data_IF_958786814024
#
_entry.id   IF_958786814024
#
_cell.length_a   1.000
_cell.length_b   1.000
_cell.length_c   1.000
_cell.angle_alpha   90.00
_cell.angle_beta   90.00
_cell.angle_gamma   90.00
#
_symmetry.space_group_name_H-M   'P 1'
#
loop_
_entity.id
_entity.type
_entity.pdbx_description
1 polymer ?
#
# COMPACT_ATOMS: atom_id res chain seq x y z
N UNK A 1 35.81 -32.93 38.84
CA UNK A 1 35.92 -31.37 39.84
C UNK A 1 34.57 -31.28 39.93
N UNK A 2 33.64 -31.57 41.32
CA UNK A 2 32.73 -31.71 42.02
C UNK A 2 32.56 -30.18 42.65
N UNK A 3 31.50 -29.88 42.90
CA UNK A 3 30.49 -28.87 43.74
C UNK A 3 29.97 -27.68 43.16
N UNK A 4 28.52 -28.02 43.54
CA UNK A 4 27.67 -27.99 44.92
C UNK A 4 26.50 -27.26 44.58
N UNK A 5 25.57 -28.56 44.52
CA UNK A 5 23.86 -28.32 45.15
C UNK A 5 23.89 -26.95 46.02
N UNK A 6 22.70 -25.93 46.15
CA UNK A 6 22.08 -24.73 46.92
C UNK A 6 21.08 -24.75 47.05
N UNK A 7 19.70 -25.68 47.32
CA UNK A 7 18.82 -25.34 47.19
C UNK A 7 18.06 -24.47 48.51
N UNK A 8 17.18 -23.71 48.05
CA UNK A 8 17.20 -22.43 49.44
C UNK A 8 15.27 -22.38 49.29
N UNK A 9 14.58 -23.40 49.58
CA UNK A 9 13.05 -23.45 49.97
C UNK A 9 13.08 -22.00 50.70
N UNK A 10 11.92 -20.95 50.35
CA UNK A 10 10.97 -20.27 51.33
C UNK A 10 9.73 -20.29 50.74
N UNK A 11 8.52 -20.87 51.70
CA UNK A 11 7.41 -20.46 52.13
C UNK A 11 6.41 -19.75 51.24
N UNK A 12 5.11 -20.28 51.27
CA UNK A 12 4.13 -19.53 50.79
C UNK A 12 3.73 -18.23 51.96
N UNK A 13 3.03 -17.59 51.30
CA UNK A 13 2.34 -16.00 51.78
C UNK A 13 0.75 -16.17 50.68
N UNK A 14 -0.10 -17.12 51.38
CA UNK A 14 -1.68 -16.45 51.32
C UNK A 14 -1.85 -15.80 51.38
N UNK A 15 -2.42 -14.47 50.35
CA UNK A 15 -3.39 -13.42 51.10
C UNK A 15 -4.58 -13.09 50.53
N UNK A 16 -5.77 -13.28 50.54
CA UNK A 16 -7.08 -13.03 50.25
C UNK A 16 -7.05 -11.64 50.98
N UNK A 17 -7.26 -10.65 49.89
CA UNK A 17 -8.37 -8.94 50.03
C UNK A 17 -8.92 -9.24 48.75
N UNK A 18 -10.26 -9.21 49.17
CA UNK A 18 -11.04 -8.44 48.58
C UNK A 18 -11.05 -7.96 47.11
N UNK A 19 -12.48 -8.23 46.58
CA UNK A 19 -13.66 -7.60 45.35
C UNK A 19 -13.28 -6.04 45.08
N UNK A 20 -12.56 -5.56 44.63
CA UNK A 20 -12.71 -4.21 44.34
C UNK A 20 -13.75 -3.44 43.05
N UNK A 21 -14.43 -3.67 42.59
CA UNK A 21 -15.23 -3.05 41.43
C UNK A 21 -14.53 -1.77 41.12
N UNK A 22 -13.53 -1.96 39.96
CA UNK A 22 -12.83 -0.63 39.70
C UNK A 22 -13.70 -0.30 38.20
N UNK A 23 -13.68 0.52 37.77
CA UNK A 23 -14.54 0.79 36.93
C UNK A 23 -13.49 1.12 35.78
N UNK A 24 -13.47 0.08 34.95
CA UNK A 24 -13.12 -0.03 33.13
C UNK A 24 -13.17 1.62 32.99
N UNK A 25 -12.03 2.63 32.19
CA UNK A 25 -11.92 3.35 31.37
C UNK A 25 -12.63 3.13 30.27
N UNK A 26 -13.77 3.64 30.00
CA UNK A 26 -14.35 3.49 28.68
C UNK A 26 -13.33 4.06 27.61
N UNK A 27 -12.85 2.80 26.74
CA UNK A 27 -11.85 3.16 25.62
C UNK A 27 -12.93 3.93 24.55
N UNK A 28 -11.53 5.63 24.83
CA UNK A 28 -12.51 6.29 23.86
C UNK A 28 -12.41 6.26 22.61
N UNK A 29 -13.26 6.33 22.09
CA UNK A 29 -13.91 5.91 20.70
C UNK A 29 -12.87 6.76 19.60
N UNK A 30 -12.08 6.61 19.10
CA UNK A 30 -11.14 7.20 18.37
C UNK A 30 -11.97 7.68 17.34
N UNK A 31 -12.36 8.64 16.95
CA UNK A 31 -13.54 9.21 15.71
C UNK A 31 -12.46 9.15 14.71
N UNK A 32 -12.14 8.70 13.91
CA UNK A 32 -11.17 8.52 12.57
C UNK A 32 -12.18 9.98 12.19
N UNK A 33 -11.54 11.10 12.27
CA UNK A 33 -12.04 12.15 11.03
C UNK A 33 -12.19 11.96 9.90
N UNK A 34 -12.78 11.98 9.42
CA UNK A 34 -12.90 11.28 8.00
C UNK A 34 -12.32 12.62 7.43
N UNK A 35 -11.39 12.52 6.44
CA UNK A 35 -10.50 13.41 5.44
C UNK A 35 -11.37 14.09 4.58
N UNK A 36 -10.95 15.60 5.08
CA UNK A 36 -12.36 16.61 4.38
C UNK A 36 -12.06 16.14 2.95
N UNK A 37 -13.16 16.16 2.37
CA UNK A 37 -13.67 16.21 0.77
C UNK A 37 -12.66 17.21 0.10
N UNK A 38 -11.41 16.66 -0.53
CA UNK A 38 -10.28 17.08 -1.41
C UNK A 38 -8.78 17.32 -1.06
N UNK A 39 -8.76 16.57 0.19
CA UNK A 39 -7.49 16.88 0.96
C UNK A 39 -6.95 15.88 -0.04
N UNK A 40 -5.45 16.06 -0.18
CA UNK A 40 -4.18 15.54 -1.21
C UNK A 40 -3.39 15.05 -0.10
N UNK A 41 -2.35 14.17 -0.53
CA UNK A 41 -1.35 13.81 0.45
C UNK A 41 -0.43 14.96 0.40
N UNK A 42 0.68 15.26 0.89
CA UNK A 42 1.78 16.15 0.38
C UNK A 42 2.84 15.55 -1.13
N UNK A 43 2.54 14.51 -0.98
CA UNK A 43 2.96 13.57 -2.58
C UNK A 43 2.16 13.61 -3.46
N UNK A 44 1.21 14.39 -3.54
CA UNK A 44 0.36 14.54 -4.71
C UNK A 44 1.38 15.59 -5.90
N UNK A 45 1.12 15.40 -6.84
CA UNK A 45 2.08 16.42 -7.86
C UNK A 45 1.00 16.97 -8.54
N UNK A 46 0.85 18.73 -8.28
CA UNK A 46 0.15 19.52 -8.73
C UNK A 46 0.08 19.35 -10.52
N UNK A 47 1.32 19.23 -11.14
CA UNK A 47 1.00 18.78 -12.28
C UNK A 47 1.91 17.50 -12.96
N UNK A 48 0.90 16.99 -14.26
CA UNK A 48 1.79 15.60 -14.76
C UNK A 48 3.29 15.69 -15.06
N UNK A 49 3.94 15.14 -14.62
CA UNK A 49 5.64 14.97 -14.85
C UNK A 49 6.12 15.29 -15.99
N UNK A 50 5.22 14.62 -16.84
CA UNK A 50 5.59 14.52 -18.73
C UNK A 50 5.79 13.04 -18.91
N UNK A 51 6.58 12.67 -19.99
CA UNK A 51 7.21 11.15 -20.62
C UNK A 51 7.04 10.63 -19.65
N UNK A 52 6.71 9.18 -19.61
CA UNK A 52 6.89 8.50 -18.44
C UNK A 52 7.20 7.00 -19.26
N UNK A 53 8.35 6.07 -18.65
CA UNK A 53 8.19 4.55 -18.70
C UNK A 53 7.36 3.67 -18.57
N UNK A 54 7.02 2.63 -19.09
CA UNK A 54 5.38 1.57 -18.67
C UNK A 54 6.20 0.75 -17.72
N UNK A 55 5.18 0.24 -16.58
CA UNK A 55 5.78 -0.86 -15.16
C UNK A 55 6.89 -2.01 -16.73
N UNK A 56 6.12 -2.18 -17.36
CA UNK A 56 7.34 -3.50 -17.81
C UNK A 56 8.38 -2.90 -18.67
N UNK A 57 8.76 -1.42 -18.82
CA UNK A 57 9.88 -1.06 -18.97
C UNK A 57 10.98 -0.56 -17.97
N UNK A 58 10.44 -0.11 -17.07
CA UNK A 58 11.27 -0.09 -15.43
C UNK A 58 11.68 -1.38 -14.85
N UNK A 59 11.03 -2.32 -15.00
CA UNK A 59 11.38 -3.63 -14.78
C UNK A 59 12.30 -4.09 -15.26
N UNK A 60 12.73 -3.57 -16.45
CA UNK A 60 13.57 -3.84 -17.84
C UNK A 60 14.72 -3.29 -16.98
N UNK A 61 14.72 -2.03 -16.55
CA UNK A 61 16.07 -0.95 -16.80
C UNK A 61 16.75 -1.15 -16.17
N UNK A 62 17.82 -0.98 -16.02
CA UNK A 62 18.51 -0.92 -14.60
C UNK A 62 18.76 0.32 -13.65
N UNK A 63 18.91 0.25 -12.61
CA UNK A 63 18.62 1.44 -11.53
C UNK A 63 19.14 2.73 -12.33
N UNK A 64 17.94 3.61 -11.78
CA UNK A 64 18.33 4.82 -12.40
C UNK A 64 17.96 6.20 -11.23
N UNK A 65 18.18 6.93 -11.09
CA UNK A 65 18.08 7.92 -9.93
C UNK A 65 17.08 9.13 -10.62
N UNK A 66 16.63 9.19 -11.91
CA UNK A 66 15.80 10.01 -12.18
C UNK A 66 14.75 9.10 -13.29
N UNK A 67 13.34 9.19 -12.58
CA UNK A 67 12.71 8.60 -13.33
C UNK A 67 11.10 8.68 -13.50
N UNK A 68 10.41 8.80 -14.33
CA UNK A 68 8.85 8.87 -14.15
C UNK A 68 8.22 7.31 -15.09
N UNK A 69 7.53 6.88 -13.84
CA UNK A 69 6.68 5.30 -14.29
C UNK A 69 5.54 5.36 -14.45
N UNK A 70 4.61 5.05 -15.35
CA UNK A 70 2.92 4.81 -15.20
C UNK A 70 2.75 3.70 -15.32
N UNK A 71 1.44 3.55 -14.43
CA UNK A 71 1.27 2.58 -14.78
C UNK A 71 -0.65 2.37 -13.51
N UNK A 72 -1.22 1.15 -13.61
CA UNK A 72 -2.50 1.80 -12.67
C UNK A 72 -2.24 1.39 -11.13
N UNK A 73 -2.63 1.92 -10.64
CA UNK A 73 -2.82 1.34 -8.61
C UNK A 73 -3.27 -0.01 -8.81
N UNK A 74 -3.06 -0.53 -8.13
CA UNK A 74 -3.48 -2.35 -7.68
C UNK A 74 -3.83 -2.22 -6.40
N UNK A 75 -3.19 -2.28 -5.84
CA UNK A 75 -2.92 -1.84 -4.24
C UNK A 75 -2.74 -0.89 -2.95
N UNK A 76 -3.36 -0.47 -2.64
CA UNK A 76 -2.48 0.81 -1.41
C UNK A 76 -2.42 -0.10 -0.01
N UNK A 77 -1.07 0.56 0.50
CA UNK A 77 -0.91 -0.31 1.62
C UNK A 77 -1.14 0.96 3.02
N UNK A 78 -2.10 0.69 4.06
CA UNK A 78 -2.66 1.35 4.55
C UNK A 78 -1.92 1.66 6.04
N UNK A 79 -1.39 3.01 6.10
CA UNK A 79 -0.71 3.58 7.37
C UNK A 79 0.10 3.81 6.59
N UNK A 80 0.70 3.45 5.14
CA UNK A 80 2.15 4.14 4.15
C UNK A 80 1.37 4.71 3.37
N UNK A 81 2.72 5.87 2.76
CA UNK A 81 2.91 6.35 1.38
C UNK A 81 3.43 4.88 0.53
N UNK A 82 2.67 4.21 1.00
CA UNK A 82 3.29 2.80 -0.44
C UNK A 82 2.11 2.60 -0.94
N UNK A 83 2.74 1.93 -2.32
CA UNK A 83 1.22 1.20 -2.90
C UNK A 83 1.45 0.14 -4.27
N UNK A 84 1.50 -0.59 -5.21
CA UNK A 84 1.89 -1.68 -6.70
C UNK A 84 1.14 -0.49 -7.46
N UNK A 85 2.15 -0.45 -8.45
CA UNK A 85 1.52 -0.29 -9.76
C UNK A 85 1.84 -1.69 -10.66
N UNK A 86 0.51 -1.76 -11.19
CA UNK A 86 0.65 -2.73 -12.06
C UNK A 86 0.69 -2.06 -14.09
N UNK A 87 1.47 -2.30 -14.74
CA UNK A 87 1.42 -2.16 -15.92
C UNK A 87 0.31 -1.43 -16.75
N UNK A 88 0.14 -0.24 -17.52
CA UNK A 88 -1.06 -0.04 -18.05
C UNK A 88 -1.93 -0.80 -18.86
N UNK A 89 -1.04 -1.75 -19.90
CA UNK A 89 -1.39 -2.76 -21.07
C UNK A 89 -1.86 -4.12 -20.47
N UNK A 90 -2.27 -4.37 -19.12
CA UNK A 90 -2.68 -5.32 -18.43
C UNK A 90 -4.33 -4.79 -18.43
N UNK A 91 -5.05 -5.31 -19.15
CA UNK A 91 -6.56 -5.57 -18.86
C UNK A 91 -7.41 -5.38 -17.50
N UNK A 92 -7.90 -4.87 -16.68
CA UNK A 92 -8.26 -5.44 -15.70
C UNK A 92 -9.87 -6.27 -15.84
N UNK A 93 -10.12 -7.00 -15.19
CA UNK A 93 -11.44 -7.48 -15.03
C UNK A 93 -12.78 -6.97 -15.65
N UNK A 94 -13.10 -5.71 -14.91
CA UNK A 94 -13.85 -4.33 -15.77
C UNK A 94 -13.39 -4.02 -17.18
N UNK A 95 -12.37 -4.14 -17.85
CA UNK A 95 -11.84 -2.95 -18.83
C UNK A 95 -12.78 -3.30 -19.89
N UNK A 96 -13.72 -2.50 -19.99
CA UNK A 96 -15.29 -2.65 -20.94
C UNK A 96 -16.36 -2.95 -20.39
N UNK A 97 -17.22 -2.08 -21.15
CA UNK A 97 -18.86 -2.16 -20.54
C UNK A 97 -19.46 -3.44 -20.45
N UNK A 98 -19.24 -4.52 -21.19
CA UNK A 98 -19.52 -5.82 -20.88
C UNK A 98 -19.33 -6.66 -20.13
N UNK A 99 -17.98 -6.35 -19.90
CA UNK A 99 -17.02 -7.31 -18.62
C UNK A 99 -17.49 -6.87 -17.17
N UNK A 100 -17.48 -5.48 -17.15
CA UNK A 100 -17.79 -4.54 -15.76
C UNK A 100 -19.51 -5.20 -15.09
N UNK A 101 -20.57 -5.02 -15.64
CA UNK A 101 -21.68 -5.79 -15.16
C UNK A 101 -21.26 -7.01 -14.84
N UNK A 102 -20.92 -8.25 -15.20
CA UNK A 102 -21.06 -9.38 -14.59
C UNK A 102 -19.78 -10.03 -13.64
N UNK A 103 -19.07 -8.97 -13.84
CA UNK A 103 -17.57 -9.48 -12.77
C UNK A 103 -17.53 -9.06 -11.43
N UNK A 104 -18.27 -9.79 -10.50
CA UNK A 104 -18.34 -9.31 -8.78
C UNK A 104 -17.00 -9.01 -8.22
N UNK A 105 -15.84 -8.60 -9.10
CA UNK A 105 -14.73 -7.95 -8.73
C UNK A 105 -14.30 -7.42 -10.40
N UNK A 106 -14.79 -6.19 -10.74
CA UNK A 106 -14.61 -5.50 -11.78
C UNK A 106 -13.13 -4.63 -11.49
N UNK A 107 -12.52 -4.59 -10.63
CA UNK A 107 -11.26 -3.82 -9.83
C UNK A 107 -10.03 -4.62 -10.26
N UNK A 108 -10.26 -6.32 -10.53
CA UNK A 108 -8.88 -6.81 -10.23
C UNK A 108 -8.85 -7.47 -11.60
N UNK A 109 -7.59 -8.35 -11.68
CA UNK A 109 -7.04 -9.06 -12.78
C UNK A 109 -7.00 -10.47 -12.19
N UNK A 110 -8.05 -11.06 -11.83
CA UNK A 110 -8.25 -12.32 -11.75
C UNK A 110 -8.45 -13.26 -13.23
N UNK A 111 -8.46 -12.85 -14.06
CA UNK A 111 -8.70 -13.22 -15.70
C UNK A 111 -7.54 -13.68 -16.27
N UNK A 112 -6.75 -12.81 -15.29
CA UNK A 112 -4.80 -13.49 -15.76
C UNK A 112 -4.53 -14.18 -14.89
N UNK A 113 -3.44 -15.02 -15.38
CA UNK A 113 -2.29 -15.83 -14.33
C UNK A 113 -1.87 -14.93 -13.24
N UNK A 114 -1.78 -15.12 -11.95
CA UNK A 114 -1.18 -14.72 -11.16
C UNK A 114 -0.06 -14.33 -11.17
N UNK A 115 1.01 -15.07 -11.88
CA UNK A 115 2.34 -15.16 -11.99
C UNK A 115 2.53 -14.05 -13.18
N UNK A 116 2.13 -13.56 -14.48
CA UNK A 116 1.42 -12.41 -15.56
C UNK A 116 1.30 -11.39 -14.73
N UNK A 117 0.63 -10.88 -13.91
CA UNK A 117 0.34 -9.81 -13.28
C UNK A 117 1.51 -9.65 -12.54
N UNK A 118 2.09 -10.78 -11.80
CA UNK A 118 3.14 -10.36 -10.36
C UNK A 118 4.05 -10.05 -11.25
N UNK A 119 4.60 -10.83 -12.71
CA UNK A 119 5.90 -10.26 -13.13
C UNK A 119 5.35 -8.57 -14.34
N UNK A 120 4.55 -8.26 -14.15
CA UNK A 120 4.16 -6.55 -14.95
C UNK A 120 4.00 -5.81 -13.37
N UNK A 121 4.36 -6.04 -12.12
CA UNK A 121 4.04 -5.10 -10.68
C UNK A 121 4.86 -4.60 -10.58
N UNK A 122 5.17 -3.59 -10.01
CA UNK A 122 6.09 -2.93 -9.01
C UNK A 122 5.69 -2.15 -7.80
N UNK A 123 6.54 -2.22 -7.04
CA UNK A 123 5.99 -1.74 -5.54
C UNK A 123 6.50 -0.26 -5.74
N UNK A 124 5.97 0.40 -5.12
CA UNK A 124 6.22 1.80 -4.80
C UNK A 124 6.02 2.39 -3.81
N UNK A 125 7.45 3.38 -2.88
CA UNK A 125 6.73 3.46 -1.58
C UNK A 125 7.50 4.99 -1.37
N UNK A 126 7.25 5.89 -0.83
CA UNK A 126 8.38 7.07 -0.43
C UNK A 126 9.09 6.81 0.76
N UNK A 127 10.47 7.24 0.89
CA UNK A 127 11.07 6.81 1.62
C UNK A 127 11.66 7.73 2.49
N UNK A 128 11.22 8.01 3.36
CA UNK A 128 11.58 9.60 5.01
C UNK A 128 12.82 9.03 5.82
N UNK A 129 13.84 9.62 5.76
CA UNK A 129 15.14 8.80 6.71
C UNK A 129 15.23 7.64 6.74
N UNK A 130 14.48 6.91 5.73
CA UNK A 130 15.26 5.12 5.50
C UNK A 130 14.25 4.49 5.46
N UNK A 131 13.00 4.96 6.15
CA UNK A 131 11.77 4.37 6.60
C UNK A 131 10.52 4.65 5.45
N UNK A 132 9.71 3.63 5.22
CA UNK A 132 8.36 4.23 4.44
C UNK A 132 7.44 5.11 4.75
N UNK A 133 7.34 6.56 4.85
CA UNK A 133 6.92 7.30 4.94
C UNK A 133 5.56 6.57 5.34
N UNK A 134 4.42 7.16 6.63
CA UNK A 134 3.76 7.10 7.46
C UNK A 134 2.71 7.97 6.96
N UNK A 135 1.30 7.77 6.69
CA UNK A 135 0.55 8.03 6.24
C UNK A 135 -1.02 7.51 7.24
N UNK A 136 -1.94 8.26 6.97
CA UNK A 136 -3.46 8.42 7.69
C UNK A 136 -3.84 7.86 6.31
N UNK A 137 -3.67 8.02 5.37
CA UNK A 137 -4.68 7.63 4.45
C UNK A 137 -4.08 8.34 2.79
N UNK A 138 -4.64 7.85 1.35
CA UNK A 138 -3.66 8.74 0.31
C UNK A 138 -5.26 8.88 -0.47
N UNK A 139 -5.83 9.98 0.42
CA UNK A 139 -7.36 9.83 -0.67
C UNK A 139 -7.45 10.84 -1.73
N UNK A 140 -6.21 10.92 -2.64
CA UNK A 140 -6.09 11.10 -4.22
C UNK A 140 -6.34 9.62 -5.41
N UNK A 141 -5.97 8.61 -4.25
CA UNK A 141 -5.32 7.60 -5.34
C UNK A 141 -6.54 6.30 -4.90
N UNK A 142 -7.04 5.84 -5.53
CA UNK A 142 -7.77 4.52 -5.52
C UNK A 142 -7.11 3.36 -6.45
N UNK A 143 -7.81 2.21 -6.14
CA UNK A 143 -7.20 1.15 -7.43
C UNK A 143 -7.62 1.71 -8.44
N UNK A 144 -7.24 1.10 -9.51
CA UNK A 144 -7.28 1.29 -10.98
C UNK A 144 -7.03 2.70 -11.61
N UNK A 145 -6.54 3.72 -10.62
CA UNK A 145 -6.33 4.76 -11.14
C UNK A 145 -4.82 5.16 -11.57
N UNK A 146 -4.58 5.67 -13.04
CA UNK A 146 -3.69 5.29 -13.86
C UNK A 146 -3.07 6.47 -13.27
N UNK A 147 -1.53 6.54 -12.90
CA UNK A 147 -0.51 7.56 -12.28
C UNK A 147 0.12 7.69 -13.12
N UNK A 148 0.94 8.55 -13.06
CA UNK A 148 2.75 8.98 -12.96
C UNK A 148 3.14 9.55 -12.06
N UNK A 149 3.82 8.40 -11.78
CA UNK A 149 5.03 8.51 -10.53
C UNK A 149 6.71 8.72 -10.77
N UNK A 150 6.89 10.03 -9.99
CA UNK A 150 8.21 10.61 -9.99
C UNK A 150 8.99 9.94 -8.82
N UNK A 151 10.06 9.11 -9.37
CA UNK A 151 11.19 8.50 -8.22
C UNK A 151 12.53 7.98 -8.92
N UNK A 152 13.36 7.15 -8.13
CA UNK A 152 14.10 6.08 -8.68
C UNK A 152 14.10 4.79 -8.28
N UNK A 153 14.62 4.38 -9.52
CA UNK A 153 14.39 2.77 -9.70
C UNK A 153 15.52 2.19 -8.81
N UNK A 154 15.06 1.09 -7.98
CA UNK A 154 16.20 0.73 -6.79
C UNK A 154 16.25 -0.95 -7.25
N UNK A 155 17.20 -1.83 -7.06
CA UNK A 155 17.24 -3.05 -7.33
C UNK A 155 17.82 -3.44 -6.02
N UNK A 156 17.13 -4.33 -5.97
CA UNK A 156 17.67 -5.24 -4.12
C UNK A 156 18.59 -6.45 -4.65
N UNK A 157 19.15 -7.17 -3.76
CA UNK A 157 20.36 -7.73 -4.24
C UNK A 157 19.41 -9.46 -4.47
N UNK A 158 18.56 -9.95 -4.52
CA UNK A 158 17.53 -10.38 -5.64
C UNK A 158 17.34 -10.41 -6.80
N UNK A 159 16.90 -8.86 -6.72
CA UNK A 159 17.18 -8.60 -8.45
C UNK A 159 16.15 -7.87 -8.86
N UNK A 160 15.00 -7.61 -7.20
CA UNK A 160 13.44 -7.28 -7.02
C UNK A 160 13.58 -5.91 -7.76
N UNK A 161 13.33 -5.29 -7.94
CA UNK A 161 12.82 -3.68 -8.84
C UNK A 161 11.78 -3.38 -7.88
N UNK A 162 12.07 -1.97 -7.65
CA UNK A 162 10.70 -1.29 -6.53
C UNK A 162 11.67 0.37 -6.93
N UNK A 163 10.35 1.08 -6.96
CA UNK A 163 10.09 3.15 -7.14
C UNK A 163 10.56 3.11 -5.82
N UNK A 164 11.00 4.16 -5.61
CA UNK A 164 11.18 4.93 -4.64
C UNK A 164 10.87 5.94 -4.66
N UNK A 165 9.61 6.34 -4.55
CA UNK A 165 8.88 7.63 -5.31
C UNK A 165 9.18 8.73 -4.94
N UNK A 166 9.29 9.59 -5.11
CA UNK A 166 9.02 11.47 -4.44
C UNK A 166 7.92 12.30 -5.07
N UNK A 167 7.14 11.50 -5.78
CA UNK A 167 5.52 12.77 -5.57
C UNK A 167 5.01 11.50 -7.13
N UNK A 168 3.88 11.90 -7.18
CA UNK A 168 2.65 10.94 -8.29
C UNK A 168 1.80 12.10 -8.26
N UNK A 169 0.94 12.20 -9.85
CA UNK A 169 0.03 12.64 -10.30
C UNK A 169 -0.63 11.89 -11.20
N UNK A 170 -1.73 12.03 -10.90
CA UNK A 170 -2.95 11.51 -11.19
C UNK A 170 -3.30 11.58 -12.59
N UNK A 171 -3.28 10.82 -13.82
CA UNK A 171 -3.53 11.15 -15.23
C UNK A 171 -5.18 10.61 -15.58
N UNK A 172 -5.78 9.27 -14.97
CA UNK A 172 -6.56 9.34 -15.24
C UNK A 172 -7.79 8.21 -13.83
N UNK A 173 -8.46 8.55 -14.16
CA UNK A 173 -9.14 7.95 -13.15
C UNK A 173 -10.67 6.84 -13.65
N UNK A 174 -10.45 5.64 -13.51
CA UNK A 174 -11.58 5.05 -14.31
C UNK A 174 -13.09 5.03 -13.77
N UNK A 175 -14.31 5.40 -15.19
CA UNK A 175 -15.37 5.59 -14.76
C UNK A 175 -16.08 4.35 -14.10
N UNK A 176 -16.07 3.86 -12.79
CA UNK A 176 -16.71 2.36 -12.31
C UNK A 176 -17.98 2.91 -12.15
N UNK A 177 -19.17 2.09 -12.08
CA UNK A 177 -20.29 2.26 -11.82
C UNK A 177 -20.77 2.50 -10.35
N UNK A 178 -21.57 3.01 -9.29
CA UNK A 178 -21.89 3.49 -8.38
C UNK A 178 -22.05 2.29 -7.84
N UNK A 179 -22.30 1.22 -8.21
CA UNK A 179 -22.76 -0.09 -7.34
C UNK A 179 -21.52 -0.97 -6.82
N UNK A 180 -20.52 -0.42 -7.44
CA UNK A 180 -19.32 -1.09 -7.74
C UNK A 180 -18.38 -0.96 -6.07
N UNK A 181 -18.19 -2.05 -4.74
CA UNK A 181 -17.96 -1.44 -3.80
C UNK A 181 -16.16 -2.10 -3.96
N UNK A 182 -15.53 -0.77 -3.92
CA UNK A 182 -13.67 -1.50 -3.83
C UNK A 182 -13.96 -1.97 -2.34
N UNK A 183 -12.87 -2.98 -2.08
CA UNK A 183 -12.55 -3.51 -0.84
C UNK A 183 -11.65 -1.96 -0.41
N UNK A 184 -11.65 -2.14 1.18
CA UNK A 184 -10.96 -0.76 1.68
C UNK A 184 -9.38 -1.37 2.14
#
# INVERSE_FOLDING_TARGET
>A
MHRSIRSLLVASVVALAACGKDPVPSAATGGGAAAPAGAVSRFALPKDPGEAQSVDEALKSAPKDAVVVVGRVRDLTPGFAAFTLVDAGLDFCGHGADTMENCPTPWDYCCIPPEDVAARTIPVAVKEKGDVAAVAKLPELRRLDLVAVTGRLVKDEHGSVALEATGWHRRERPNIPANVVFPE
#
